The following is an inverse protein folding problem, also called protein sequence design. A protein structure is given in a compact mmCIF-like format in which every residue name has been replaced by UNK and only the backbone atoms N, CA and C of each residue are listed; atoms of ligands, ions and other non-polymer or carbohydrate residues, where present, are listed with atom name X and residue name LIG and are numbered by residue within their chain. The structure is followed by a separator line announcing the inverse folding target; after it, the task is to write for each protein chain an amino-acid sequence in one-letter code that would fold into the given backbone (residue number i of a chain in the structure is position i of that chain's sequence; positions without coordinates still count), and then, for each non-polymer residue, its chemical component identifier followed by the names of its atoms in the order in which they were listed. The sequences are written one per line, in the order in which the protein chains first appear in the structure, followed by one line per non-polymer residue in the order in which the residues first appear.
data_IF_689366207220
#
_entry.id   IF_689366207220
#
_cell.length_a   1.000
_cell.length_b   1.000
_cell.length_c   1.000
_cell.angle_alpha   90.00
_cell.angle_beta   90.00
_cell.angle_gamma   90.00
#
_symmetry.space_group_name_H-M   'P 1'
#
loop_
_entity.id
_entity.type
_entity.pdbx_description
1 polymer ?
#
# COMPACT_ATOMS: atom_id res chain seq x y z
N UNK A 1 12.60 15.68 4.76
CA UNK A 1 12.33 14.69 3.61
C UNK A 1 11.82 15.37 2.66
N UNK A 2 13.10 15.05 1.71
CA UNK A 2 13.17 15.71 0.22
C UNK A 2 12.53 14.82 -0.76
N UNK A 3 10.73 14.90 -0.88
CA UNK A 3 10.00 14.23 -2.12
C UNK A 3 10.28 14.80 -3.06
N UNK A 4 9.88 15.91 -2.83
CA UNK A 4 9.39 17.46 -4.11
C UNK A 4 10.05 16.63 -5.62
N UNK A 5 10.79 16.14 -5.72
CA UNK A 5 11.86 15.65 -7.13
C UNK A 5 12.06 14.16 -7.15
N UNK A 6 11.45 13.22 -6.22
CA UNK A 6 11.51 12.08 -6.26
C UNK A 6 9.98 11.65 -6.79
N UNK A 7 10.51 10.40 -7.58
CA UNK A 7 9.35 9.56 -8.45
C UNK A 7 9.03 8.28 -7.27
N UNK A 8 7.85 7.69 -6.29
CA UNK A 8 8.30 6.78 -5.53
C UNK A 8 6.79 6.19 -5.52
N UNK A 9 6.49 5.04 -4.77
CA UNK A 9 5.26 4.23 -4.82
C UNK A 9 4.79 4.75 -3.13
N UNK A 10 3.52 4.75 -2.89
CA UNK A 10 2.97 4.86 -1.63
C UNK A 10 2.33 3.52 -1.62
N UNK A 11 2.23 2.53 -0.87
CA UNK A 11 1.47 1.42 -1.06
C UNK A 11 1.09 1.16 0.23
N UNK A 12 -0.20 -0.15 0.29
CA UNK A 12 -1.04 -0.65 1.18
C UNK A 12 -0.58 -2.17 0.72
N UNK A 13 -1.01 -3.09 1.79
CA UNK A 13 -1.11 -4.51 1.79
C UNK A 13 -1.98 -4.79 2.76
N UNK A 14 -2.90 -5.58 2.43
CA UNK A 14 -4.31 -6.06 3.27
C UNK A 14 -4.24 -7.86 3.01
N UNK A 15 -3.92 -8.47 4.30
CA UNK A 15 -3.87 -9.58 3.85
C UNK A 15 -5.28 -10.38 3.97
N UNK A 16 -5.12 -11.90 3.59
CA UNK A 16 -6.79 -12.80 2.91
C UNK A 16 -7.13 -12.47 4.75
N UNK A 17 -6.22 -12.86 5.66
CA UNK A 17 -6.81 -12.98 7.59
C UNK A 17 -6.23 -12.00 8.37
N UNK A 18 -6.55 -11.92 9.42
CA UNK A 18 -5.79 -11.15 10.77
C UNK A 18 -4.15 -11.71 10.44
N UNK A 19 -4.20 -12.94 10.95
CA UNK A 19 -2.86 -13.90 11.12
C UNK A 19 -2.71 -14.90 9.95
N UNK A 20 -1.36 -15.34 9.44
CA UNK A 20 -1.08 -16.00 8.62
C UNK A 20 -1.93 -16.08 7.27
N UNK A 21 -2.24 -15.18 6.81
CA UNK A 21 -3.18 -15.09 5.25
C UNK A 21 -2.11 -15.21 4.14
N UNK A 22 -2.44 -15.05 3.35
CA UNK A 22 -1.47 -14.37 1.96
C UNK A 22 -2.26 -12.89 2.10
N UNK A 23 -1.76 -12.16 0.68
CA UNK A 23 -2.39 -11.24 0.20
C UNK A 23 -3.04 -11.87 -0.71
N UNK A 24 -4.31 -10.46 0.26
CA UNK A 24 -5.58 -10.24 -0.48
C UNK A 24 -5.59 -8.86 -1.71
N UNK A 25 -5.16 -7.92 -0.97
CA UNK A 25 -5.40 -6.81 -1.48
C UNK A 25 -4.06 -6.25 -1.63
N UNK A 26 -3.43 -4.95 -2.60
CA UNK A 26 -2.69 -4.21 -3.19
C UNK A 26 -3.68 -2.84 -3.54
N UNK A 27 -3.30 -1.45 -2.28
CA UNK A 27 -3.46 -0.56 -2.77
C UNK A 27 -2.49 -0.02 -2.74
N UNK A 28 -1.92 0.66 -4.15
CA UNK A 28 -0.74 1.51 -4.18
C UNK A 28 -1.19 3.05 -5.04
N UNK A 29 0.17 3.98 -4.70
CA UNK A 29 -0.12 5.38 -5.65
C UNK A 29 1.23 5.58 -6.43
N UNK A 30 1.71 5.33 -7.37
CA UNK A 30 2.77 6.12 -8.20
C UNK A 30 2.40 8.02 -7.76
N UNK A 31 3.54 8.25 -7.38
CA UNK A 31 3.95 9.82 -7.33
C UNK A 31 4.88 10.41 -8.02
N UNK A 32 4.79 11.35 -8.29
CA UNK A 32 6.08 12.28 -8.98
C UNK A 32 6.13 13.44 -7.96
N UNK A 33 7.46 14.01 -7.12
CA UNK A 33 6.82 14.67 -6.23
C UNK A 33 6.08 15.12 -5.07
N UNK A 34 5.20 15.86 -5.62
CA UNK A 34 3.18 15.66 -5.15
C UNK A 34 2.38 15.45 -6.47
N UNK A 35 2.71 15.03 -7.13
CA UNK A 35 1.93 14.84 -7.84
C UNK A 35 1.51 13.42 -8.46
N UNK A 36 0.16 13.28 -8.22
CA UNK A 36 -0.54 11.27 -8.29
C UNK A 36 -0.37 11.42 -9.74
N UNK A 37 0.28 10.15 -10.43
CA UNK A 37 0.66 9.59 -11.68
C UNK A 37 -0.02 8.71 -11.82
N UNK A 38 -0.75 7.70 -10.96
CA UNK A 38 -1.40 6.76 -11.46
C UNK A 38 -1.78 5.88 -9.66
N UNK A 39 -2.68 4.88 -9.70
CA UNK A 39 -2.81 4.18 -8.97
C UNK A 39 -3.45 2.86 -9.35
N UNK A 40 -3.09 1.88 -8.12
CA UNK A 40 -2.96 0.45 -8.31
C UNK A 40 -3.90 0.08 -7.39
N UNK A 41 -5.25 -0.66 -7.65
CA UNK A 41 -6.24 -1.21 -6.89
C UNK A 41 -6.73 -2.19 -7.17
N UNK A 42 -5.93 -3.24 -6.71
CA UNK A 42 -6.13 -4.59 -6.87
C UNK A 42 -6.51 -5.89 -5.90
N UNK A 43 -7.38 -6.48 -5.95
CA UNK A 43 -7.91 -7.86 -4.98
C UNK A 43 -8.07 -8.78 -5.54
N UNK A 44 -7.80 -9.93 -4.55
CA UNK A 44 -8.02 -11.41 -5.09
C UNK A 44 -9.41 -11.95 -5.44
N UNK A 45 -10.12 -12.89 -6.09
CA UNK A 45 -11.15 -13.06 -6.46
C UNK A 45 -12.07 -13.03 -5.15
N UNK A 46 -12.70 -12.39 -4.73
CA UNK A 46 -13.77 -13.12 -3.89
C UNK A 46 -14.28 -14.10 -3.84
N UNK A 47 -14.29 -15.20 -4.42
CA UNK A 47 -14.07 -16.42 -3.91
C UNK A 47 -12.45 -16.96 -2.87
N UNK A 48 -12.07 -16.25 -3.21
CA UNK A 48 -10.70 -16.63 -2.87
C UNK A 48 -10.49 -15.72 -1.04
N UNK A 49 -11.44 -14.97 -0.62
CA UNK A 49 -11.21 -14.28 0.34
C UNK A 49 -11.92 -14.11 1.35
N UNK A 50 -12.02 -13.91 2.45
CA UNK A 50 -13.57 -13.47 3.00
C UNK A 50 -13.77 -11.99 3.31
N UNK A 51 -14.77 -11.74 2.43
CA UNK A 51 -14.98 -10.34 2.15
C UNK A 51 -15.28 -9.49 3.60
N UNK A 52 -16.15 -10.54 4.32
CA UNK A 52 -16.40 -9.74 5.64
C UNK A 52 -15.36 -9.32 6.83
N UNK A 53 -13.96 -10.48 6.71
CA UNK A 53 -12.87 -10.48 7.31
C UNK A 53 -12.33 -9.01 6.70
N UNK A 54 -12.11 -8.94 5.40
CA UNK A 54 -11.40 -7.75 4.50
C UNK A 54 -11.77 -6.24 5.40
N UNK A 55 -13.34 -6.44 5.52
CA UNK A 55 -13.99 -4.93 5.63
C UNK A 55 -14.15 -4.91 7.00
N UNK A 56 -13.89 -5.93 7.58
CA UNK A 56 -13.59 -5.70 9.60
C UNK A 56 -11.90 -4.68 9.92
N UNK A 57 -11.50 -4.85 8.98
CA UNK A 57 -9.52 -4.71 8.74
C UNK A 57 -9.75 -3.01 7.73
N UNK A 58 -10.68 -3.19 7.24
CA UNK A 58 -10.49 -1.85 5.81
C UNK A 58 -11.68 -1.45 5.78
N UNK A 59 -11.95 0.04 5.57
CA UNK A 59 -13.23 0.21 5.33
C UNK A 59 -13.47 0.37 3.34
N UNK A 60 -12.65 -0.45 2.89
CA UNK A 60 -13.11 -0.33 1.66
C UNK A 60 -13.82 -0.55 0.92
N UNK A 61 -14.46 -0.15 -0.06
CA UNK A 61 -15.80 -0.91 -1.26
C UNK A 61 -15.71 -1.29 -1.72
N UNK A 62 -16.06 -2.59 -1.81
CA UNK A 62 -15.53 -3.48 -2.84
C UNK A 62 -15.66 -3.12 -4.37
N UNK A 63 -16.29 -2.22 -5.30
CA UNK A 63 -16.85 -1.83 -6.55
C UNK A 63 -15.33 -0.87 -6.70
N UNK A 64 -14.44 -0.36 -5.87
CA UNK A 64 -13.15 0.08 -6.25
C UNK A 64 -11.98 -0.35 -6.73
N UNK A 65 -12.18 -1.75 -6.26
CA UNK A 65 -10.94 -2.52 -7.01
C UNK A 65 -11.23 -4.00 -8.33
N UNK A 66 -10.10 -3.92 -8.99
CA UNK A 66 -9.90 -4.86 -9.76
C UNK A 66 -9.54 -6.30 -9.52
N UNK A 67 -9.97 -7.13 -9.78
CA UNK A 67 -9.91 -8.47 -9.26
C UNK A 67 -9.10 -9.08 -10.12
N UNK A 68 -8.14 -10.24 -9.37
CA UNK A 68 -7.26 -10.94 -9.74
C UNK A 68 -7.31 -12.42 -9.50
N UNK A 69 -7.05 -13.26 -10.17
CA UNK A 69 -7.20 -15.00 -9.55
C UNK A 69 -6.34 -15.53 -8.39
N UNK A 70 -5.40 -15.35 -8.39
CA UNK A 70 -4.01 -15.88 -7.70
C UNK A 70 -3.40 -14.19 -7.28
N UNK A 71 -2.77 -14.95 -5.76
CA UNK A 71 -1.70 -13.85 -5.43
C UNK A 71 -0.49 -13.21 -6.61
N UNK A 72 -0.06 -14.75 -6.96
CA UNK A 72 1.21 -14.75 -7.99
C UNK A 72 0.93 -13.62 -9.22
N UNK A 73 -1.09 -13.87 -9.98
CA UNK A 73 -0.78 -12.90 -10.61
C UNK A 73 -1.24 -11.07 -10.29
N UNK A 74 -0.97 -11.04 -8.63
CA UNK A 74 -1.09 -10.00 -8.41
C UNK A 74 -0.14 -9.21 -8.42
N UNK A 75 1.00 -10.34 -8.12
CA UNK A 75 2.11 -9.42 -7.36
C UNK A 75 2.75 -9.33 -8.67
N UNK A 76 2.35 -10.15 -10.16
CA UNK A 76 3.56 -9.74 -10.84
C UNK A 76 2.79 -8.25 -11.84
N UNK A 77 1.51 -8.38 -12.05
CA UNK A 77 0.93 -6.60 -12.17
C UNK A 77 1.55 -5.73 -11.28
N UNK A 78 1.36 -5.93 -9.86
CA UNK A 78 2.18 -4.65 -8.79
C UNK A 78 3.73 -4.81 -9.47
N UNK A 79 4.48 -5.94 -9.61
CA UNK A 79 6.17 -5.70 -9.87
C UNK A 79 6.30 -4.51 -11.50
N UNK A 80 5.43 -5.35 -12.12
CA UNK A 80 5.10 -4.00 -13.23
C UNK A 80 4.49 -2.58 -13.28
N UNK A 81 3.62 -1.89 -12.04
CA UNK A 81 3.00 -1.40 -12.05
C UNK A 81 4.49 -0.15 -11.25
N UNK A 82 5.14 -0.58 -10.08
CA UNK A 82 6.13 0.04 -9.31
C UNK A 82 6.97 0.01 -10.23
N UNK A 83 7.38 -0.64 -11.69
CA UNK A 83 8.77 -0.35 -12.04
C UNK A 83 10.13 -0.77 -11.34
N UNK A 84 10.83 0.09 -11.31
CA UNK A 84 12.18 0.31 -10.35
C UNK A 84 11.77 1.02 -9.47
N UNK A 85 10.78 1.64 -9.20
CA UNK A 85 10.68 2.55 -8.18
C UNK A 85 10.38 2.70 -6.94
N UNK A 86 11.29 3.21 -5.49
CA UNK A 86 11.02 2.89 -4.34
C UNK A 86 9.82 3.07 -3.49
N UNK A 87 9.67 2.61 -2.80
CA UNK A 87 8.47 2.05 -1.83
C UNK A 87 7.77 2.80 -0.53
N UNK A 88 7.69 3.39 -0.51
CA UNK A 88 7.24 4.24 0.96
C UNK A 88 5.92 3.51 1.63
N UNK A 89 6.52 3.27 2.52
CA UNK A 89 5.60 1.84 3.55
C UNK A 89 5.14 2.82 4.65
N UNK A 90 4.27 2.41 5.62
CA UNK A 90 4.32 2.76 7.51
C UNK A 90 5.14 1.42 7.90
N UNK A 91 6.18 2.61 8.76
CA UNK A 91 7.10 1.26 9.29
C UNK A 91 6.51 0.43 10.57
N UNK A 92 6.52 -0.43 10.78
CA UNK A 92 6.20 -1.46 12.04
C UNK A 92 4.61 -1.64 11.30
N UNK A 93 4.24 -1.81 10.13
CA UNK A 93 3.27 -2.29 9.62
C UNK A 93 3.59 -3.82 9.31
N UNK A 94 2.83 -4.52 8.73
CA UNK A 94 3.14 -6.02 8.14
C UNK A 94 3.67 -6.13 6.60
N UNK A 95 3.01 -4.83 5.78
CA UNK A 95 3.42 -4.46 4.79
C UNK A 95 4.93 -5.22 3.75
N UNK A 96 5.90 -5.05 4.80
CA UNK A 96 7.38 -5.31 4.15
C UNK A 96 7.40 -6.74 4.21
N UNK A 97 6.72 -7.26 5.39
CA UNK A 97 6.88 -8.38 5.50
C UNK A 97 6.53 -9.43 4.47
N UNK A 98 5.25 -8.99 4.26
CA UNK A 98 4.42 -9.66 2.86
C UNK A 98 5.27 -9.48 2.15
N UNK A 99 5.78 -8.51 1.65
CA UNK A 99 6.43 -7.92 0.03
C UNK A 99 7.93 -9.53 0.36
N UNK A 100 8.53 -9.33 1.17
CA UNK A 100 9.61 -10.27 1.60
C UNK A 100 8.81 -11.55 1.48
N UNK A 101 7.74 -12.25 1.41
CA UNK A 101 7.80 -12.94 1.58
C UNK A 101 7.66 -13.81 0.51
N UNK A 102 6.86 -13.18 -0.64
CA UNK A 102 6.41 -12.91 -1.37
C UNK A 102 7.37 -13.21 -2.65
N UNK A 103 8.36 -12.48 -2.57
CA UNK A 103 9.28 -12.09 -3.50
C UNK A 103 10.63 -13.54 -3.24
N UNK A 104 9.90 -14.40 -3.91
CA UNK A 104 10.60 -15.64 -4.60
C UNK A 104 12.24 -15.17 -5.18
N UNK A 105 11.88 -14.28 -5.30
CA UNK A 105 13.95 -13.89 -5.94
C UNK A 105 15.05 -14.21 -4.88
N UNK A 106 16.18 -14.46 -5.23
CA UNK A 106 17.45 -14.75 -4.74
C UNK A 106 17.74 -13.36 -3.91
N UNK A 107 17.36 -11.93 -5.27
CA UNK A 107 17.45 -10.50 -4.22
C UNK A 107 16.37 -9.67 -4.63
N UNK A 108 15.83 -9.30 -3.43
CA UNK A 108 14.89 -8.38 -3.63
C UNK A 108 14.73 -7.37 -4.72
N UNK A 109 13.49 -7.61 -5.23
CA UNK A 109 13.29 -6.51 -6.44
C UNK A 109 12.74 -5.11 -5.77
N UNK A 110 12.52 -4.83 -4.75
CA UNK A 110 11.94 -4.20 -3.66
C UNK A 110 13.12 -3.28 -3.03
N UNK A 111 12.87 -2.11 -3.83
CA UNK A 111 13.88 -0.84 -2.62
C UNK A 111 12.92 -0.09 -1.74
N UNK A 112 13.03 0.47 -0.76
CA UNK A 112 12.44 0.86 0.19
C UNK A 112 12.86 2.16 0.53
N UNK A 113 12.16 3.47 0.68
CA UNK A 113 12.75 4.98 0.82
C UNK A 113 12.64 4.48 2.23
N UNK A 114 14.12 5.30 2.91
CA UNK A 114 14.29 5.22 4.29
C UNK A 114 13.29 6.43 4.86
N UNK A 115 11.94 6.17 5.22
CA UNK A 115 11.66 7.69 5.80
C UNK A 115 10.85 7.13 7.12
N UNK A 116 11.53 7.24 8.04
CA UNK A 116 11.14 7.07 9.63
C UNK A 116 9.17 7.35 9.79
N UNK A 117 8.78 6.40 8.80
CA UNK A 117 6.99 6.97 8.97
C UNK A 117 6.63 5.83 10.05
N UNK A 118 6.77 6.35 11.12
CA UNK A 118 5.97 4.56 12.15
C UNK A 118 4.20 4.87 11.91
N UNK A 119 3.89 3.92 13.08
CA UNK A 119 2.32 4.29 12.85
C UNK A 119 2.04 5.39 13.91
N UNK A 120 3.11 5.48 14.62
CA UNK A 120 2.63 7.11 15.56
C UNK A 120 3.05 8.32 15.03
N UNK A 121 4.02 7.97 13.78
CA UNK A 121 4.19 9.56 13.34
C UNK A 121 3.02 9.92 11.98
N UNK A 122 2.89 8.58 12.06
CA UNK A 122 1.03 8.72 10.92
C UNK A 122 0.18 9.02 11.57
N UNK A 123 -0.12 8.79 12.51
CA UNK A 123 -1.25 8.93 13.70
C UNK A 123 -1.35 10.65 13.86
N UNK A 124 0.03 11.12 14.26
CA UNK A 124 0.51 13.06 14.71
C UNK A 124 0.22 13.43 13.48
N UNK A 125 0.54 12.90 12.15
CA UNK A 125 0.27 13.72 11.00
C UNK A 125 -1.26 13.57 10.87
N UNK A 126 -2.20 12.69 11.03
CA UNK A 126 -3.90 12.29 10.95
C UNK A 126 -4.39 13.86 11.88
N UNK A 127 -4.08 13.68 12.31
CA UNK A 127 -4.75 14.69 13.90
C UNK A 127 -4.24 16.17 13.48
N UNK A 128 -2.45 16.26 13.29
CA UNK A 128 -1.93 17.38 12.56
C UNK A 128 -3.22 18.53 11.66
N UNK A 129 -3.29 17.35 10.75
CA UNK A 129 -3.95 18.30 9.63
C UNK A 129 -5.62 17.53 9.61
N UNK A 130 -6.15 17.18 10.32
CA UNK A 130 -7.57 16.56 10.62
C UNK A 130 -7.93 15.86 9.45
N UNK A 131 -7.08 14.95 8.89
CA UNK A 131 -7.37 13.90 7.93
C UNK A 131 -8.92 13.23 8.10
N UNK A 132 -9.55 13.16 7.33
CA UNK A 132 -10.64 11.76 7.09
C UNK A 132 -10.08 10.44 7.01
N UNK A 133 -10.40 9.63 8.53
CA UNK A 133 -9.79 8.05 8.38
C UNK A 133 -10.88 7.35 7.88
N UNK A 134 -12.19 7.15 7.18
CA UNK A 134 -12.83 6.54 6.38
C UNK A 134 -11.97 6.41 5.15
N UNK A 135 -10.94 7.36 4.46
CA UNK A 135 -10.54 7.47 3.47
C UNK A 135 -9.60 6.17 3.21
N UNK A 136 -8.76 5.67 1.89
CA UNK A 136 -8.01 4.61 1.86
C UNK A 136 -6.70 4.66 2.60
N UNK A 137 -5.99 4.11 2.86
CA UNK A 137 -4.70 4.50 3.95
C UNK A 137 -3.75 5.38 3.01
N UNK A 138 -3.83 4.82 2.05
CA UNK A 138 -2.51 5.34 0.69
C UNK A 138 -2.88 6.62 0.54
N UNK A 139 -3.99 6.91 0.68
CA UNK A 139 -4.71 8.18 -0.23
C UNK A 139 -4.68 9.35 1.62
N UNK A 140 -4.25 8.65 2.51
CA UNK A 140 -4.16 9.70 3.80
C UNK A 140 -2.83 9.88 3.78
N UNK A 141 -2.26 8.62 4.24
CA UNK A 141 -0.76 9.08 3.45
C UNK A 141 0.19 9.87 2.42
N UNK A 142 -0.52 9.95 1.32
CA UNK A 142 -0.71 10.89 0.33
C UNK A 142 -0.92 12.21 0.95
N UNK A 143 -2.11 12.52 1.65
CA UNK A 143 -2.34 13.96 1.73
C UNK A 143 -1.23 14.20 2.86
N UNK A 144 -0.93 13.36 3.58
CA UNK A 144 -0.04 13.79 5.13
C UNK A 144 1.53 14.51 4.32
N UNK A 145 1.87 13.71 3.43
CA UNK A 145 3.05 13.79 3.08
C UNK A 145 3.28 15.06 1.80
N UNK A 146 2.21 15.16 1.20
CA UNK A 146 2.08 16.76 0.49
C UNK A 146 1.85 18.04 1.29
N UNK A 147 1.38 17.70 2.51
CA UNK A 147 1.25 18.80 3.39
C UNK A 147 2.70 19.14 4.20
N UNK A 148 3.21 17.85 4.24
CA UNK A 148 4.82 17.78 4.95
C UNK A 148 6.04 18.38 4.41
N UNK A 149 5.71 18.71 3.12
CA UNK A 149 6.45 18.74 1.87
C UNK A 149 6.55 20.20 1.94
#
# INVERSE_FOLDING_TARGET
MNLKNKRYIILEIIPTKIKGGNIAQISALKINGIKLEDRFDYRLDKNKINIPDILKITNYDNDSFKYVKTTKSLMKKFKEFIEDLPLLIIDNSYTRNYLEEFDNEKESIFKYLNLDITDDVFDRLINKYNLEVSNYLVDLLYEAIIREI
#
